data_IF_642936887301
#
_entry.id   IF_642936887301
#
_cell.length_a   1.000
_cell.length_b   1.000
_cell.length_c   1.000
_cell.angle_alpha   90.00
_cell.angle_beta   90.00
_cell.angle_gamma   90.00
#
_symmetry.space_group_name_H-M   'P 1'
#
loop_
_entity.id
_entity.type
_entity.pdbx_description
1 polymer ?
#
# COMPACT_ATOMS: atom_id res chain seq x y z
N UNK A 1 -28.26 4.89 -21.18
CA UNK A 1 -27.91 4.17 -20.23
C UNK A 1 -26.56 4.13 -21.03
N UNK A 2 -25.58 5.05 -20.35
CA UNK A 2 -23.60 4.97 -20.38
C UNK A 2 -23.52 3.49 -19.59
N UNK A 3 -22.98 2.67 -20.31
CA UNK A 3 -22.41 1.35 -19.30
C UNK A 3 -21.55 1.98 -18.71
N UNK A 4 -21.90 1.91 -17.40
CA UNK A 4 -20.75 1.77 -15.93
C UNK A 4 -19.34 0.67 -17.11
N UNK A 5 -18.40 1.61 -17.15
CA UNK A 5 -17.07 1.00 -17.41
C UNK A 5 -16.60 0.16 -15.98
N UNK A 6 -16.54 -1.27 -15.91
CA UNK A 6 -16.40 -1.37 -14.84
C UNK A 6 -14.87 -1.25 -14.82
N UNK A 7 -14.98 -0.04 -13.76
CA UNK A 7 -13.72 0.78 -13.54
C UNK A 7 -13.37 -0.06 -12.07
N UNK A 8 -12.19 -0.96 -12.06
CA UNK A 8 -11.29 -1.21 -11.33
C UNK A 8 -11.36 -0.21 -10.11
N UNK A 9 -11.62 -0.50 -8.90
CA UNK A 9 -11.97 0.04 -7.33
C UNK A 9 -9.93 0.90 -7.07
N UNK A 10 -9.88 1.79 -7.30
CA UNK A 10 -8.10 2.35 -7.25
C UNK A 10 -8.48 3.48 -5.55
N UNK A 11 -7.33 3.14 -5.03
CA UNK A 11 -7.06 3.76 -3.65
C UNK A 11 -5.41 4.41 -3.52
N UNK A 12 -5.88 5.61 -3.43
CA UNK A 12 -4.27 6.52 -3.50
C UNK A 12 -4.02 7.37 -1.93
N UNK A 13 -3.26 6.78 -1.15
CA UNK A 13 -2.64 7.51 -0.12
C UNK A 13 -1.45 7.88 0.26
N UNK A 14 -1.37 8.58 1.24
CA UNK A 14 -0.15 9.05 1.89
C UNK A 14 0.12 8.20 3.04
N UNK A 15 1.56 7.63 3.66
CA UNK A 15 2.37 7.31 4.17
C UNK A 15 3.63 8.02 4.98
N UNK A 16 3.70 9.13 5.67
CA UNK A 16 4.49 9.76 6.54
C UNK A 16 5.99 8.59 6.35
N UNK A 17 7.14 9.04 6.10
CA UNK A 17 8.56 8.69 6.37
C UNK A 17 8.98 9.18 7.28
N UNK A 18 9.73 8.10 8.25
CA UNK A 18 10.16 8.71 9.42
C UNK A 18 11.97 9.17 8.93
N UNK A 19 12.10 10.85 9.18
CA UNK A 19 13.31 11.09 9.21
C UNK A 19 14.21 10.27 9.24
N UNK A 20 15.18 9.93 8.08
CA UNK A 20 16.19 8.94 8.40
C UNK A 20 15.78 7.59 7.58
N UNK A 21 14.76 7.25 7.59
CA UNK A 21 14.76 5.93 6.75
C UNK A 21 13.94 5.95 4.95
N UNK A 22 14.18 6.91 4.61
CA UNK A 22 13.81 7.07 3.58
C UNK A 22 14.64 5.86 2.14
N UNK A 23 15.74 5.50 2.66
CA UNK A 23 16.29 4.50 2.18
C UNK A 23 16.37 2.89 2.47
N UNK A 24 15.80 3.04 3.44
CA UNK A 24 14.99 1.42 3.93
C UNK A 24 14.18 1.62 3.44
N UNK A 25 13.24 2.31 3.71
CA UNK A 25 11.86 1.97 2.49
C UNK A 25 12.20 1.85 0.98
N UNK A 26 12.76 2.37 0.37
CA UNK A 26 13.72 2.56 -1.35
C UNK A 26 13.89 0.78 -1.35
N UNK A 27 14.85 0.31 -0.67
CA UNK A 27 16.11 -0.99 -0.25
C UNK A 27 14.75 -1.82 -0.06
N UNK A 28 13.86 -1.66 0.88
CA UNK A 28 12.47 -2.86 0.77
C UNK A 28 11.84 -3.30 0.25
N UNK A 29 11.23 -2.11 -0.77
CA UNK A 29 10.09 -2.13 -1.74
C UNK A 29 10.85 -2.96 -2.66
N UNK A 30 12.18 -2.07 -3.34
CA UNK A 30 12.98 -2.50 -4.69
C UNK A 30 13.24 -4.29 -4.44
N UNK A 31 13.85 -4.51 -3.04
CA UNK A 31 13.92 -5.63 -2.69
C UNK A 31 12.91 -6.66 -3.34
N UNK A 32 11.58 -6.25 -2.34
CA UNK A 32 10.19 -6.97 -3.09
C UNK A 32 9.85 -7.26 -4.48
N UNK A 33 9.93 -6.09 -5.12
CA UNK A 33 9.92 -6.07 -6.50
C UNK A 33 11.08 -6.83 -7.50
N UNK A 34 11.84 -6.95 -7.39
CA UNK A 34 13.27 -7.64 -7.63
C UNK A 34 12.67 -9.56 -7.89
N UNK A 35 13.03 -10.07 -8.44
CA UNK A 35 13.15 -11.68 -8.63
C UNK A 35 13.56 -12.25 -7.48
N UNK A 36 12.96 -13.12 -6.68
CA UNK A 36 13.36 -13.98 -5.48
C UNK A 36 12.47 -14.43 -4.61
N UNK A 37 12.34 -15.32 -3.73
CA UNK A 37 11.50 -15.66 -2.49
C UNK A 37 10.61 -14.93 -1.95
N UNK A 38 11.04 -13.73 -1.57
CA UNK A 38 10.95 -12.26 -1.22
C UNK A 38 9.36 -11.81 -1.79
N UNK A 39 9.72 -11.66 -2.90
CA UNK A 39 8.95 -10.86 -4.25
C UNK A 39 7.78 -12.33 -4.34
N UNK A 40 8.48 -13.47 -4.13
CA UNK A 40 7.19 -14.54 -4.62
C UNK A 40 6.23 -14.15 -3.41
N UNK A 41 6.29 -14.41 -2.11
CA UNK A 41 6.04 -14.27 -1.24
C UNK A 41 4.55 -13.08 -0.81
N UNK A 42 5.49 -12.14 -1.49
CA UNK A 42 4.75 -10.52 -1.05
C UNK A 42 3.55 -10.64 -2.66
N UNK A 43 4.08 -11.16 -3.58
CA UNK A 43 3.33 -10.83 -4.94
C UNK A 43 2.14 -11.89 -4.40
N UNK A 44 2.08 -13.27 -4.24
CA UNK A 44 1.24 -14.50 -3.70
C UNK A 44 0.12 -13.46 -2.86
N UNK A 45 0.93 -12.77 -1.29
CA UNK A 45 0.04 -12.27 -0.48
C UNK A 45 -1.12 -11.00 -1.22
N UNK A 46 -0.34 -10.29 -2.25
CA UNK A 46 -0.76 -9.28 -2.75
C UNK A 46 -2.16 -9.69 -3.95
N UNK A 47 -2.04 -10.91 -4.58
CA UNK A 47 -2.82 -11.66 -5.12
C UNK A 47 -4.01 -11.84 -4.54
N UNK A 48 -4.01 -13.22 -3.25
CA UNK A 48 -5.05 -13.59 -2.88
C UNK A 48 -5.66 -12.48 -1.94
N UNK A 49 -5.10 -11.39 -1.60
CA UNK A 49 -5.54 -9.76 -1.85
C UNK A 49 -6.33 -9.24 -2.58
N UNK A 50 -6.46 -10.03 -3.68
CA UNK A 50 -7.30 -9.21 -5.02
C UNK A 50 -6.54 -7.78 -5.29
N UNK A 51 -5.37 -7.74 -5.10
CA UNK A 51 -4.85 -6.64 -5.47
C UNK A 51 -4.45 -7.02 -7.26
N UNK A 52 -4.36 -6.10 -7.69
CA UNK A 52 -4.21 -6.10 -9.23
C UNK A 52 -2.41 -4.87 -9.44
N UNK A 53 -2.81 -3.98 -8.78
CA UNK A 53 -1.58 -3.19 -8.65
C UNK A 53 -1.25 -2.69 -7.60
N UNK A 54 -0.05 -2.54 -7.37
CA UNK A 54 0.73 -1.77 -6.23
C UNK A 54 1.72 -0.67 -7.09
N UNK A 55 1.78 0.20 -6.35
CA UNK A 55 2.76 1.56 -6.98
C UNK A 55 2.82 2.83 -6.06
N UNK A 56 4.42 2.74 -5.51
CA UNK A 56 4.70 3.91 -4.23
C UNK A 56 5.50 4.28 -4.92
N UNK A 57 5.69 5.90 -4.70
CA UNK A 57 6.85 6.95 -4.81
C UNK A 57 7.11 7.55 -3.62
N UNK A 58 8.01 8.12 -3.47
CA UNK A 58 8.71 9.34 -2.51
C UNK A 58 8.00 10.53 -3.09
N UNK A 59 7.39 11.45 -2.09
CA UNK A 59 7.46 13.01 -2.67
C UNK A 59 8.12 13.03 -1.42
N UNK A 60 9.30 14.26 -1.85
CA UNK A 60 9.78 14.93 -0.51
C UNK A 60 9.06 16.86 -0.71
N UNK A 61 9.00 16.54 0.63
CA UNK A 61 8.25 18.27 0.88
C UNK A 61 9.03 18.86 1.73
N UNK A 62 8.71 20.24 2.34
CA UNK A 62 8.97 20.88 3.51
C UNK A 62 9.14 20.41 4.89
N UNK A 63 7.41 19.45 5.12
CA UNK A 63 7.34 18.45 6.21
C UNK A 63 7.99 16.98 6.06
N UNK A 64 8.59 16.78 5.16
CA UNK A 64 9.36 15.83 5.49
C UNK A 64 9.15 14.61 4.32
N UNK A 65 9.77 13.79 4.14
CA UNK A 65 8.86 12.58 2.70
C UNK A 65 7.92 11.89 3.09
N UNK A 66 7.34 11.76 2.00
CA UNK A 66 6.00 10.77 1.91
C UNK A 66 5.70 9.69 0.91
N UNK A 67 5.80 8.15 1.28
CA UNK A 67 5.29 7.31 0.33
C UNK A 67 3.92 7.61 -0.25
N UNK A 68 3.86 8.17 -1.53
CA UNK A 68 2.62 7.81 -2.09
C UNK A 68 2.31 6.45 -2.59
N UNK A 69 1.26 5.84 -2.19
CA UNK A 69 0.99 4.86 -2.37
C UNK A 69 -0.27 4.43 -3.46
N UNK A 70 -0.38 4.16 -4.73
CA UNK A 70 -1.43 3.05 -5.41
C UNK A 70 -1.62 2.18 -5.21
N UNK A 71 -3.14 1.77 -4.80
CA UNK A 71 -3.71 0.38 -4.88
C UNK A 71 -5.00 0.45 -5.83
N UNK A 72 -4.70 -0.83 -6.92
CA UNK A 72 -5.99 -1.17 -7.77
C UNK A 72 -6.51 -2.35 -7.10
N UNK A 73 -7.62 -2.69 -7.37
CA UNK A 73 -8.13 -4.36 -7.19
C UNK A 73 -9.47 -4.27 -6.96
N UNK A 74 -10.55 -5.13 -6.86
CA UNK A 74 -11.95 -4.97 -6.93
C UNK A 74 -12.35 -5.12 -5.52
N UNK A 75 -11.80 -5.93 -4.86
CA UNK A 75 -12.00 -5.48 -3.18
C UNK A 75 -11.03 -4.76 -2.34
N UNK A 76 -10.65 -3.67 -2.47
CA UNK A 76 -9.97 -2.71 -1.37
C UNK A 76 -10.15 -2.89 0.00
N UNK A 77 -11.42 -2.45 0.22
CA UNK A 77 -11.89 -2.55 1.63
C UNK A 77 -11.12 -3.95 2.31
N UNK A 78 -11.85 -4.82 1.71
CA UNK A 78 -11.19 -6.39 1.73
C UNK A 78 -9.85 -6.44 1.64
N UNK A 79 -8.71 -6.07 1.42
CA UNK A 79 -7.32 -6.20 0.99
C UNK A 79 -6.92 -5.18 2.05
N UNK A 80 -7.48 -4.11 2.30
CA UNK A 80 -6.81 -3.26 3.32
C UNK A 80 -7.23 -3.86 4.78
N UNK A 81 -8.15 -4.53 5.15
CA UNK A 81 -8.78 -5.06 6.34
C UNK A 81 -7.76 -6.33 6.11
N UNK A 82 -7.25 -7.24 5.54
CA UNK A 82 -6.44 -8.05 5.52
C UNK A 82 -4.92 -7.57 5.81
N UNK A 83 -4.25 -6.49 5.42
CA UNK A 83 -3.10 -6.42 5.96
C UNK A 83 -3.62 -5.62 7.13
N UNK A 84 -4.62 -5.21 7.30
CA UNK A 84 -4.19 -4.51 8.71
C UNK A 84 -4.53 -5.20 10.16
N UNK A 85 -5.21 -6.78 9.59
CA UNK A 85 -6.10 -7.39 10.44
C UNK A 85 -5.26 -9.30 10.46
N UNK A 86 -4.75 -9.28 9.54
CA UNK A 86 -5.16 -10.32 8.77
C UNK A 86 -3.52 -11.46 9.45
N UNK A 87 -3.44 -12.86 9.30
CA UNK A 87 -2.49 -13.47 10.55
C UNK A 87 -1.92 -14.31 10.00
N UNK A 88 -1.42 -14.10 8.90
CA UNK A 88 -0.33 -14.59 7.94
C UNK A 88 1.00 -13.85 8.16
N UNK A 89 1.85 -14.76 7.96
CA UNK A 89 2.98 -14.35 8.22
C UNK A 89 4.13 -12.74 7.74
N UNK A 90 3.32 -13.04 6.35
CA UNK A 90 3.30 -11.43 5.58
C UNK A 90 3.40 -10.33 5.69
N UNK A 91 1.75 -10.33 6.00
CA UNK A 91 0.37 -9.30 6.87
C UNK A 91 1.39 -9.21 8.26
N UNK A 92 1.70 -9.93 8.99
CA UNK A 92 3.07 -9.55 10.51
C UNK A 92 3.77 -8.58 10.17
N UNK A 93 4.59 -9.36 9.09
CA UNK A 93 5.97 -8.52 8.83
C UNK A 93 5.77 -6.98 8.08
N UNK A 94 5.06 -7.38 7.63
CA UNK A 94 4.32 -5.68 6.99
C UNK A 94 3.79 -4.90 7.40
N UNK A 95 2.91 -5.36 8.58
CA UNK A 95 2.66 -4.23 10.07
C UNK A 95 4.26 -3.70 10.73
N UNK A 96 4.59 -4.48 10.80
CA UNK A 96 5.93 -3.68 11.58
C UNK A 96 6.98 -3.19 11.24
N UNK A 97 7.03 -3.24 9.68
CA UNK A 97 8.03 -3.09 8.59
C UNK A 97 7.07 -1.11 8.59
N UNK A 98 5.42 -1.34 8.41
CA UNK A 98 4.87 -0.12 8.28
C UNK A 98 5.49 0.78 9.63
N UNK A 99 5.31 0.50 10.55
CA UNK A 99 5.47 0.88 12.19
C UNK A 99 6.46 1.25 11.81
N UNK A 100 7.33 0.75 11.48
CA UNK A 100 9.12 1.19 12.36
C UNK A 100 9.04 2.26 11.05
N UNK A 101 8.80 2.46 9.74
CA UNK A 101 9.12 3.06 8.80
C UNK A 101 8.36 4.02 8.48
N UNK A 102 7.35 4.06 8.62
CA UNK A 102 6.26 4.82 8.71
C UNK A 102 5.84 5.68 10.36
N UNK A 103 6.38 5.36 11.08
CA UNK A 103 5.38 5.39 12.53
C UNK A 103 4.06 4.80 12.36
N UNK A 104 3.35 4.46 11.89
CA UNK A 104 2.03 4.35 11.57
C UNK A 104 1.69 3.08 12.01
N UNK A 105 0.81 2.07 13.29
CA UNK A 105 0.25 1.08 13.46
C UNK A 105 -0.58 0.83 13.07
N UNK A 106 -0.84 -0.03 11.82
CA UNK A 106 -2.24 -0.36 11.10
C UNK A 106 -2.50 -1.18 12.39
N UNK A 107 -2.39 -2.21 12.95
CA UNK A 107 -3.29 -2.83 13.66
C UNK A 107 -3.97 -2.33 14.40
N UNK A 108 -3.91 -0.88 15.19
CA UNK A 108 -4.03 0.06 16.07
C UNK A 108 -5.39 0.65 15.09
N UNK A 109 -4.57 1.47 14.30
CA UNK A 109 -5.08 2.46 13.68
C UNK A 109 -6.07 2.27 12.43
N UNK A 110 -5.68 1.04 11.87
CA UNK A 110 -6.58 1.09 10.91
C UNK A 110 -5.75 1.00 9.79
N UNK A 111 -6.58 0.92 8.07
CA UNK A 111 -5.59 1.60 7.04
C UNK A 111 -6.28 3.01 7.03
N UNK A 112 -5.42 3.44 6.12
CA UNK A 112 -5.95 5.17 6.33
C UNK A 112 -7.35 5.38 5.52
N UNK A 113 -8.12 6.42 5.52
CA UNK A 113 -9.41 6.61 4.92
C UNK A 113 -9.05 7.63 4.15
N UNK A 114 -9.83 7.29 2.95
CA UNK A 114 -9.22 7.93 1.57
C UNK A 114 -10.92 8.40 1.22
N UNK A 115 -11.27 9.42 1.04
CA UNK A 115 -12.50 10.15 0.53
C UNK A 115 -11.91 10.92 -0.93
N UNK A 116 -12.72 9.89 -1.81
CA UNK A 116 -12.74 10.94 -3.34
C UNK A 116 -13.03 12.03 -3.75
N UNK A 117 -12.82 13.11 -3.93
CA UNK A 117 -13.17 14.51 -3.95
C UNK A 117 -13.54 14.77 -5.19
N UNK A 118 -12.64 13.87 -6.89
CA UNK A 118 -12.86 14.52 -8.08
C UNK A 118 -12.32 13.34 -8.23
N UNK A 119 -12.98 12.52 -9.56
CA UNK A 119 -12.81 11.42 -10.54
C UNK A 119 -13.20 11.52 -11.87
N UNK A 120 -12.37 12.55 -12.66
CA UNK A 120 -12.82 13.09 -13.93
C UNK A 120 -11.98 12.05 -14.79
N UNK A 121 -12.24 11.58 -15.93
CA UNK A 121 -11.99 11.12 -17.61
C UNK A 121 -11.91 12.73 -18.65
N UNK A 122 -11.09 12.64 -19.31
CA UNK A 122 -11.08 13.81 -20.28
C UNK A 122 -11.09 13.00 -21.58
#
# INVERSE_FOLDING_TARGET
MVKVEDRMATSVFVMPIIPGKEEMDRETLQHLASPGPEHDGYAAARRAQGITREAVWHQRTPMGTFAIVLMEGDDLAGAMAAMTHGDDPFNRQFREFVKDVHGVDLAANGAPDVTPIIDNSF
#
